data_IF_701695361295
#
_entry.id   IF_701695361295
#
_cell.length_a   1.000
_cell.length_b   1.000
_cell.length_c   1.000
_cell.angle_alpha   90.00
_cell.angle_beta   90.00
_cell.angle_gamma   90.00
#
_symmetry.space_group_name_H-M   'P 1'
#
loop_
_entity.id
_entity.type
_entity.pdbx_description
1 polymer ?
#
# COMPACT_ATOMS: atom_id res chain seq x y z
N UNK A 1 25.29 -5.06 -42.03
CA UNK A 1 25.64 -6.66 -41.18
C UNK A 1 26.42 -6.39 -40.67
N UNK A 2 27.74 -6.46 -40.99
CA UNK A 2 28.56 -6.69 -39.71
C UNK A 2 28.59 -6.55 -38.43
N UNK A 3 27.88 -5.18 -37.90
CA UNK A 3 27.65 -5.17 -36.40
C UNK A 3 26.58 -6.27 -35.70
N UNK A 4 25.49 -6.57 -36.22
CA UNK A 4 24.31 -7.56 -36.14
C UNK A 4 25.10 -9.03 -36.20
N UNK A 5 26.23 -9.52 -37.40
CA UNK A 5 26.96 -10.31 -36.85
C UNK A 5 27.81 -10.39 -36.13
N UNK A 6 28.88 -9.86 -35.46
CA UNK A 6 29.63 -9.23 -34.51
C UNK A 6 28.67 -9.76 -33.06
N UNK A 7 27.61 -9.28 -32.88
CA UNK A 7 26.98 -9.42 -32.13
C UNK A 7 25.93 -10.81 -31.46
N UNK A 8 25.50 -11.22 -32.81
CA UNK A 8 25.22 -12.61 -32.95
C UNK A 8 26.55 -13.59 -32.78
N UNK A 9 27.62 -13.90 -32.98
CA UNK A 9 28.23 -14.08 -33.03
C UNK A 9 29.07 -14.06 -31.81
N UNK A 10 28.75 -13.04 -30.87
CA UNK A 10 29.14 -12.96 -29.58
C UNK A 10 28.56 -13.75 -28.45
N UNK A 11 27.05 -13.56 -28.74
CA UNK A 11 26.10 -14.54 -27.95
C UNK A 11 26.14 -16.02 -28.24
N UNK A 12 25.99 -16.44 -29.68
CA UNK A 12 25.93 -17.58 -29.82
C UNK A 12 27.44 -18.14 -30.26
N UNK A 13 28.54 -17.77 -30.94
CA UNK A 13 29.27 -18.39 -31.52
C UNK A 13 29.06 -17.98 -33.09
N UNK A 14 29.94 -18.77 -33.88
CA UNK A 14 29.83 -18.93 -35.10
C UNK A 14 28.96 -20.30 -35.72
N UNK A 15 27.33 -20.17 -34.74
CA UNK A 15 26.77 -21.30 -34.67
C UNK A 15 25.44 -20.78 -35.84
N UNK A 16 25.81 -21.00 -37.08
CA UNK A 16 25.03 -20.91 -38.31
C UNK A 16 24.52 -19.49 -38.93
N UNK A 17 24.02 -19.54 -39.87
CA UNK A 17 23.21 -18.26 -40.57
C UNK A 17 21.87 -17.73 -39.68
N UNK A 18 21.95 -16.48 -39.48
CA UNK A 18 21.09 -15.56 -39.53
C UNK A 18 20.48 -15.44 -37.61
N UNK A 19 21.72 -16.19 -36.91
CA UNK A 19 22.09 -15.70 -35.13
C UNK A 19 21.54 -14.47 -35.16
N UNK A 20 22.31 -13.74 -35.21
CA UNK A 20 22.23 -12.41 -35.33
C UNK A 20 20.29 -12.02 -34.84
N UNK A 21 19.64 -12.27 -36.15
CA UNK A 21 18.61 -11.77 -35.80
C UNK A 21 17.41 -13.00 -35.30
N UNK A 22 17.67 -13.98 -34.95
CA UNK A 22 16.87 -14.89 -34.00
C UNK A 22 17.34 -13.78 -32.60
N UNK A 23 18.80 -13.79 -32.20
CA UNK A 23 18.89 -12.90 -30.93
C UNK A 23 18.23 -11.58 -30.91
N UNK A 24 18.48 -10.57 -31.57
CA UNK A 24 17.23 -9.31 -31.70
C UNK A 24 15.54 -9.90 -31.45
N UNK A 25 15.26 -10.99 -32.14
CA UNK A 25 13.79 -11.39 -31.96
C UNK A 25 13.62 -11.77 -30.37
N UNK A 26 14.10 -12.30 -30.16
CA UNK A 26 14.16 -12.89 -28.82
C UNK A 26 13.99 -11.82 -27.33
N UNK A 27 15.64 -10.56 -27.54
CA UNK A 27 15.19 -9.66 -27.21
C UNK A 27 14.26 -8.70 -26.50
N UNK A 28 13.94 -8.61 -28.01
CA UNK A 28 13.08 -7.76 -28.61
C UNK A 28 11.25 -8.04 -27.78
N UNK A 29 11.37 -9.51 -27.83
CA UNK A 29 10.06 -10.26 -27.53
C UNK A 29 9.97 -10.20 -25.54
N UNK A 30 11.55 -10.63 -25.10
CA UNK A 30 11.95 -10.15 -23.39
C UNK A 30 11.63 -9.00 -23.05
N UNK A 31 12.23 -7.79 -24.16
CA UNK A 31 11.77 -6.51 -23.43
C UNK A 31 10.71 -5.87 -23.57
N UNK A 32 9.67 -6.44 -24.60
CA UNK A 32 8.23 -6.04 -24.47
C UNK A 32 7.65 -6.77 -23.25
N UNK A 33 7.88 -7.92 -23.37
CA UNK A 33 7.33 -9.19 -21.95
C UNK A 33 7.48 -7.94 -20.57
N UNK A 34 9.10 -7.67 -20.53
CA UNK A 34 9.51 -7.14 -19.44
C UNK A 34 8.96 -5.48 -18.97
N UNK A 35 8.28 -4.79 -20.03
CA UNK A 35 7.48 -3.82 -19.51
C UNK A 35 6.30 -3.86 -19.52
N UNK A 36 5.62 -5.20 -20.23
CA UNK A 36 4.46 -5.36 -19.69
C UNK A 36 4.14 -5.99 -18.17
N UNK A 37 5.14 -6.67 -17.98
CA UNK A 37 5.11 -6.91 -16.27
C UNK A 37 5.68 -5.91 -15.41
N UNK A 38 6.58 -4.74 -16.01
CA UNK A 38 6.32 -3.44 -15.07
C UNK A 38 5.24 -2.90 -14.98
N UNK A 39 4.54 -2.50 -16.21
CA UNK A 39 3.36 -2.34 -16.13
C UNK A 39 1.89 -2.87 -15.44
N UNK A 40 1.96 -4.53 -14.66
CA UNK A 40 1.19 -4.74 -14.30
C UNK A 40 1.68 -4.58 -12.64
N UNK A 41 2.74 -4.65 -12.37
CA UNK A 41 3.12 -4.28 -11.04
C UNK A 41 2.80 -2.75 -11.01
N UNK A 42 2.85 -1.82 -11.52
CA UNK A 42 3.10 -0.55 -11.50
C UNK A 42 1.20 0.06 -10.96
N UNK A 43 0.36 -1.09 -12.15
CA UNK A 43 -1.01 -0.63 -11.79
C UNK A 43 -1.61 -1.56 -11.00
N UNK A 44 -0.74 -2.60 -9.85
CA UNK A 44 -1.30 -3.50 -8.98
C UNK A 44 -0.96 -2.23 -7.49
N UNK A 45 -0.19 -1.98 -7.70
CA UNK A 45 0.54 -1.18 -6.88
C UNK A 45 -0.36 0.61 -6.40
N UNK A 46 -1.04 0.62 -7.06
CA UNK A 46 -2.20 1.64 -7.06
C UNK A 46 -3.34 1.12 -6.74
N UNK A 47 -3.63 0.53 -5.54
CA UNK A 47 -4.44 0.55 -4.80
C UNK A 47 -5.47 1.72 -4.87
N UNK A 48 -6.93 1.24 -5.05
CA UNK A 48 -8.02 2.29 -5.20
C UNK A 48 -7.57 2.90 -3.71
N UNK A 49 -7.22 3.93 -3.23
CA UNK A 49 -7.51 5.07 -2.26
C UNK A 49 -9.15 5.14 -2.08
N UNK A 50 -10.18 4.14 -1.59
CA UNK A 50 -10.91 4.31 -1.56
C UNK A 50 -11.30 5.66 -0.10
N UNK A 51 -12.10 6.41 -0.70
CA UNK A 51 -12.00 7.25 0.29
C UNK A 51 -13.59 7.47 -0.02
N UNK A 52 -14.30 7.03 0.70
CA UNK A 52 -16.01 7.66 1.12
C UNK A 52 -15.87 9.07 1.97
N UNK A 53 -15.23 10.28 1.11
CA UNK A 53 -15.91 11.49 1.64
C UNK A 53 -17.24 11.60 1.03
N UNK A 54 -18.45 11.87 2.06
CA UNK A 54 -19.35 13.16 1.69
C UNK A 54 -20.69 12.47 2.27
N UNK A 55 -20.46 13.14 3.84
CA UNK A 55 -21.94 13.51 4.20
C UNK A 55 -21.93 15.10 4.77
N UNK A 56 -22.11 16.07 4.00
CA UNK A 56 -21.98 17.52 4.37
C UNK A 56 -22.78 17.78 5.72
N UNK A 57 -22.39 18.37 6.77
CA UNK A 57 -23.49 19.47 7.43
C UNK A 57 -22.50 19.84 8.23
N UNK A 58 -22.20 21.33 7.84
CA UNK A 58 -21.47 22.70 8.88
C UNK A 58 -20.36 22.77 9.55
N UNK A 59 -19.61 23.58 8.99
CA UNK A 59 -18.56 24.16 10.12
C UNK A 59 -18.71 25.47 10.35
N UNK A 60 -18.85 25.82 11.35
CA UNK A 60 -17.57 25.85 12.00
C UNK A 60 -17.55 26.04 13.75
N UNK A 61 -16.02 25.96 14.36
CA UNK A 61 -15.65 26.45 15.49
C UNK A 61 -14.73 25.37 15.87
N UNK A 62 -13.46 26.30 16.34
CA UNK A 62 -13.12 26.09 18.13
C UNK A 62 -12.65 24.22 18.16
N UNK A 63 -11.44 23.80 18.47
CA UNK A 63 -10.16 24.25 19.45
C UNK A 63 -10.08 23.54 20.30
N UNK A 64 -8.98 22.18 20.32
CA UNK A 64 -8.31 21.60 21.44
C UNK A 64 -8.77 20.27 22.41
N UNK A 65 -8.10 19.42 22.24
CA UNK A 65 -8.12 18.39 23.09
C UNK A 65 -8.86 17.16 23.01
N UNK A 66 -8.04 16.27 23.31
CA UNK A 66 -8.87 14.84 23.37
C UNK A 66 -9.23 14.30 24.29
N UNK A 67 -10.82 14.28 24.12
CA UNK A 67 -11.83 13.52 24.95
C UNK A 67 -12.75 11.93 23.99
N UNK A 68 -12.51 12.49 22.62
CA UNK A 68 -13.44 10.87 22.43
C UNK A 68 -12.97 9.25 22.29
N UNK A 69 -12.03 9.14 22.19
CA UNK A 69 -11.52 7.23 22.62
C UNK A 69 -12.48 6.43 23.24
N UNK A 70 -13.19 7.00 24.33
CA UNK A 70 -13.96 6.41 25.60
C UNK A 70 -14.96 5.47 24.75
N UNK A 71 -15.33 6.40 23.76
CA UNK A 71 -16.79 5.68 23.04
C UNK A 71 -16.66 4.81 21.83
N UNK A 72 -15.16 4.93 21.17
CA UNK A 72 -14.97 3.82 20.34
C UNK A 72 -15.30 2.45 20.96
N UNK A 73 -14.72 2.07 22.00
CA UNK A 73 -13.93 1.05 22.89
C UNK A 73 -15.56 0.64 22.91
N UNK A 74 -16.30 1.28 23.43
CA UNK A 74 -17.68 1.01 23.77
C UNK A 74 -18.77 0.43 23.09
N UNK A 75 -18.78 1.02 21.63
CA UNK A 75 -19.58 0.28 20.38
C UNK A 75 -18.68 -0.55 20.16
N UNK A 76 -17.22 -1.14 20.34
CA UNK A 76 -16.57 -2.57 19.35
C UNK A 76 -17.17 -3.44 20.39
N UNK A 77 -16.66 -3.87 21.91
CA UNK A 77 -17.14 -4.35 22.84
C UNK A 77 -18.56 -4.27 23.62
N UNK A 78 -19.50 -4.38 23.07
CA UNK A 78 -21.07 -4.32 24.16
C UNK A 78 -21.12 -4.97 25.41
N UNK A 79 -20.26 -6.14 25.17
CA UNK A 79 -20.68 -7.31 26.14
C UNK A 79 -19.63 -7.13 27.25
N UNK A 80 -18.83 -5.76 27.52
CA UNK A 80 -17.77 -5.75 28.55
C UNK A 80 -18.39 -4.68 29.00
N UNK A 81 -18.93 -3.81 28.39
CA UNK A 81 -19.89 -2.48 29.34
C UNK A 81 -20.73 -3.04 30.40
N UNK A 82 -21.58 -4.15 30.35
CA UNK A 82 -22.28 -4.81 31.55
C UNK A 82 -21.47 -4.91 32.57
N UNK A 83 -20.03 -5.33 32.81
CA UNK A 83 -19.34 -5.67 34.12
C UNK A 83 -19.05 -4.39 34.47
N UNK A 84 -18.84 -3.03 33.82
CA UNK A 84 -18.57 -1.74 34.47
C UNK A 84 -19.72 -1.54 35.38
N UNK A 85 -20.62 -2.36 36.01
CA UNK A 85 -20.91 -1.72 37.09
C UNK A 85 -20.28 -1.43 38.44
N UNK A 86 -20.32 -0.27 39.14
CA UNK A 86 -19.99 0.69 40.00
C UNK A 86 -18.96 -0.03 41.12
N UNK A 87 -17.63 0.13 41.12
CA UNK A 87 -16.75 0.08 42.62
C UNK A 87 -15.60 0.67 42.19
N UNK A 88 -14.86 1.84 42.92
CA UNK A 88 -15.50 2.06 44.73
C UNK A 88 -15.30 3.50 44.72
N UNK A 89 -16.32 4.11 45.52
CA UNK A 89 -16.10 6.03 46.30
C UNK A 89 -14.37 5.43 46.56
N UNK A 90 -13.84 6.75 46.75
CA UNK A 90 -12.65 6.56 47.62
C UNK A 90 -13.03 8.16 48.54
N UNK A 91 -13.05 7.76 49.61
CA UNK A 91 -12.81 9.39 50.38
C UNK A 91 -11.63 10.49 50.52
N UNK A 92 -12.31 11.89 50.53
CA UNK A 92 -11.65 12.91 50.43
C UNK A 92 -10.62 13.30 51.99
N UNK A 93 -9.79 13.04 52.34
CA UNK A 93 -9.41 12.95 53.54
C UNK A 93 -8.10 14.10 53.68
N UNK A 94 -8.87 15.32 53.64
CA UNK A 94 -7.85 16.41 53.71
C UNK A 94 -6.72 17.10 55.19
N UNK A 95 -5.93 17.32 55.09
CA UNK A 95 -4.95 18.17 55.61
C UNK A 95 -3.51 18.40 55.55
N UNK A 96 -2.87 19.54 55.33
CA UNK A 96 -1.63 19.51 55.21
C UNK A 96 -1.34 19.71 56.52
N UNK A 97 -0.14 19.50 57.03
CA UNK A 97 1.04 20.81 56.76
C UNK A 97 2.32 20.73 56.27
#
# INVERSE_FOLDING_TARGET
MSLVKSTGDYFHGNSGKDEGLRLFSVVSDFLIMSNKACTVVRNSTKFPVKTPRKGALISPSQESCPKSLPDIRKQLFPAIQERQMHNSSSDDESSSP
#
